data_IF_298086321683
#
_entry.id   IF_298086321683
#
_cell.length_a   1.000
_cell.length_b   1.000
_cell.length_c   1.000
_cell.angle_alpha   90.00
_cell.angle_beta   90.00
_cell.angle_gamma   90.00
#
_symmetry.space_group_name_H-M   'P 1'
#
loop_
_entity.id
_entity.type
_entity.pdbx_description
1 polymer ?
#
# COMPACT_ATOMS: atom_id res chain seq x y z
N UNK A 1 -14.95 12.79 -4.34
CA UNK A 1 -14.03 12.56 -3.31
C UNK A 1 -12.99 12.41 -4.16
N UNK A 2 -11.30 13.10 -3.51
CA UNK A 2 -10.44 12.27 -3.88
C UNK A 2 -9.86 11.30 -2.61
N UNK A 3 -8.66 9.93 -3.02
CA UNK A 3 -7.53 9.48 -2.15
C UNK A 3 -7.58 10.55 -0.68
N UNK A 4 -7.17 11.26 -1.54
CA UNK A 4 -5.88 12.02 -0.30
C UNK A 4 -6.68 12.61 0.95
N UNK A 5 -8.46 13.41 0.31
CA UNK A 5 -9.12 13.58 1.11
C UNK A 5 -9.84 12.63 2.20
N UNK A 6 -10.27 11.10 1.35
CA UNK A 6 -10.23 9.81 2.15
C UNK A 6 -9.16 9.60 3.30
N UNK A 7 -8.01 9.41 2.87
CA UNK A 7 -6.97 9.26 3.73
C UNK A 7 -6.69 10.68 5.19
N UNK A 8 -7.55 11.27 5.14
CA UNK A 8 -7.32 12.38 5.61
C UNK A 8 -5.49 12.81 5.87
N UNK A 9 -5.00 13.08 4.66
CA UNK A 9 -3.94 13.54 4.27
C UNK A 9 -3.74 15.22 4.10
N UNK A 10 -3.24 15.33 5.38
CA UNK A 10 -2.39 16.83 5.13
C UNK A 10 -1.32 17.43 3.84
N UNK A 11 -1.26 18.34 3.93
CA UNK A 11 -0.01 19.17 2.74
C UNK A 11 1.10 19.46 3.46
N UNK A 12 1.16 19.02 4.68
CA UNK A 12 2.21 18.96 5.81
C UNK A 12 3.66 17.30 5.43
N UNK A 13 2.71 16.36 4.83
CA UNK A 13 3.46 15.47 4.25
C UNK A 13 3.07 14.67 5.44
N UNK A 14 4.37 13.36 4.88
CA UNK A 14 3.89 12.21 5.66
C UNK A 14 4.40 11.20 5.18
N UNK A 15 4.81 9.51 5.54
CA UNK A 15 5.08 8.43 5.12
C UNK A 15 3.64 7.59 5.22
N UNK A 16 3.89 6.94 3.69
CA UNK A 16 2.36 6.40 3.59
C UNK A 16 2.59 5.00 3.07
N UNK A 17 2.52 4.17 3.95
CA UNK A 17 3.16 2.83 3.51
C UNK A 17 1.64 1.79 2.84
N UNK A 18 1.33 1.13 1.67
CA UNK A 18 0.47 0.33 1.14
C UNK A 18 1.15 -0.80 1.52
N UNK A 19 0.16 -1.91 1.59
CA UNK A 19 0.40 -3.26 2.18
C UNK A 19 -0.93 -4.05 2.44
N UNK A 20 -0.69 -5.60 1.38
CA UNK A 20 -1.62 -5.87 0.50
C UNK A 20 -2.27 -6.74 -0.53
N UNK A 21 -3.22 -6.71 -1.11
CA UNK A 21 -3.06 -6.98 -2.02
C UNK A 21 -4.57 -6.05 -3.08
N UNK A 22 -4.29 -6.28 -4.66
CA UNK A 22 -5.62 -5.72 -4.36
C UNK A 22 -5.07 -4.09 -5.49
N UNK A 23 -4.19 -4.16 -5.83
CA UNK A 23 -4.41 -2.60 -6.81
C UNK A 23 -2.80 -1.64 -5.87
N UNK A 24 -2.22 -2.00 -5.09
CA UNK A 24 -1.46 -1.04 -4.05
C UNK A 24 -0.82 0.03 -5.04
N UNK A 25 0.31 -0.71 -6.16
CA UNK A 25 0.84 -0.01 -6.81
C UNK A 25 0.24 1.40 -7.47
N UNK A 26 -1.33 0.88 -8.21
CA UNK A 26 -2.32 1.55 -8.88
C UNK A 26 -2.73 2.69 -7.49
N UNK A 27 -3.01 2.34 -6.14
CA UNK A 27 -3.06 3.33 -5.25
C UNK A 27 -2.46 4.07 -5.09
N UNK A 28 -0.98 3.86 -5.32
CA UNK A 28 0.27 4.69 -4.61
C UNK A 28 0.18 5.91 -5.84
N UNK A 29 0.40 5.35 -6.92
CA UNK A 29 0.71 6.16 -8.14
C UNK A 29 -0.64 7.20 -8.49
N UNK A 30 -1.96 7.01 -8.33
CA UNK A 30 -3.48 7.61 -7.64
C UNK A 30 -2.90 8.76 -6.63
N UNK A 31 -2.77 8.06 -5.47
CA UNK A 31 -2.46 9.00 -4.43
C UNK A 31 -1.31 10.06 -4.75
N UNK A 32 -0.23 10.11 -5.58
CA UNK A 32 0.95 10.83 -5.95
C UNK A 32 0.21 11.76 -6.90
N UNK A 33 -0.83 11.31 -7.52
CA UNK A 33 -1.28 12.31 -8.93
C UNK A 33 -2.27 13.16 -7.97
N UNK A 34 -3.12 13.03 -6.90
CA UNK A 34 -3.71 13.94 -6.25
C UNK A 34 -3.31 14.55 -4.99
N UNK A 35 -1.89 14.67 -4.56
CA UNK A 35 -1.05 15.13 -3.88
C UNK A 35 -0.40 16.50 -4.52
N UNK A 36 -0.82 17.63 -3.97
CA UNK A 36 -0.61 19.05 -4.44
C UNK A 36 0.51 19.56 -5.52
N UNK A 37 0.81 20.17 -6.44
CA UNK A 37 2.16 20.21 -7.31
C UNK A 37 3.34 20.80 -5.90
N UNK A 38 3.22 21.69 -4.88
CA UNK A 38 3.81 21.83 -3.89
C UNK A 38 4.29 21.48 -2.74
N UNK A 39 3.47 20.30 -3.29
CA UNK A 39 4.41 18.92 -2.14
C UNK A 39 5.43 18.24 -2.87
N UNK A 40 6.43 17.66 -1.93
CA UNK A 40 7.39 16.86 -2.74
C UNK A 40 6.82 15.79 -2.24
N UNK A 41 6.93 14.43 -3.44
CA UNK A 41 6.59 12.95 -3.51
C UNK A 41 7.93 11.94 -3.86
N UNK A 42 8.10 11.03 -3.26
CA UNK A 42 8.90 10.61 -2.81
C UNK A 42 8.13 8.68 -3.44
N UNK A 43 8.11 8.12 -4.04
CA UNK A 43 7.55 6.65 -4.48
C UNK A 43 8.77 5.94 -3.93
N UNK A 44 8.83 4.76 -3.47
CA UNK A 44 9.50 3.70 -2.87
C UNK A 44 8.74 2.31 -2.65
N UNK A 45 9.62 1.33 -2.60
CA UNK A 45 8.96 0.00 -2.08
C UNK A 45 10.15 -0.54 -1.28
N UNK A 46 9.83 -1.15 -0.23
CA UNK A 46 10.68 -2.44 0.63
C UNK A 46 11.00 -3.62 0.06
N UNK A 47 9.90 -4.10 -0.90
CA UNK A 47 10.15 -5.35 -1.67
C UNK A 47 11.07 -5.36 -3.52
N UNK A 48 9.95 -5.29 -4.19
CA UNK A 48 10.12 -4.83 -5.60
C UNK A 48 8.96 -4.37 -6.50
N UNK A 49 9.20 -3.43 -7.00
CA UNK A 49 8.49 -2.50 -7.80
C UNK A 49 8.46 -2.96 -9.38
N UNK A 50 7.22 -3.20 -10.05
CA UNK A 50 7.37 -2.71 -11.10
C UNK A 50 8.07 -1.75 -11.85
N UNK A 51 8.89 -1.60 -12.67
CA UNK A 51 9.30 -0.16 -13.39
C UNK A 51 7.93 0.43 -13.57
N UNK A 52 7.61 1.89 -13.61
CA UNK A 52 6.68 2.50 -13.68
C UNK A 52 7.26 3.20 -15.21
N UNK A 53 6.55 3.44 -16.19
CA UNK A 53 6.67 4.33 -17.00
C UNK A 53 8.07 5.48 -17.30
N UNK A 54 8.81 5.37 -17.15
CA UNK A 54 10.15 6.32 -16.79
C UNK A 54 9.77 7.99 -17.50
N UNK A 55 9.03 7.94 -18.38
CA UNK A 55 8.37 9.24 -18.94
C UNK A 55 7.74 9.98 -17.91
N UNK A 56 6.51 9.41 -17.32
CA UNK A 56 6.14 9.91 -16.23
C UNK A 56 6.59 10.11 -14.98
N UNK A 57 7.64 9.17 -13.83
CA UNK A 57 8.16 8.95 -12.81
C UNK A 57 9.79 8.53 -13.07
N UNK A 58 10.63 9.55 -13.20
CA UNK A 58 11.81 9.49 -13.38
C UNK A 58 11.91 8.41 -12.13
N UNK A 59 12.77 7.13 -12.81
CA UNK A 59 13.81 6.05 -11.63
C UNK A 59 14.73 6.84 -11.38
N UNK A 60 15.54 6.75 -10.09
CA UNK A 60 16.17 7.36 -9.06
C UNK A 60 16.98 5.66 -9.01
N UNK A 61 18.57 5.41 -8.90
CA UNK A 61 18.77 4.09 -8.37
C UNK A 61 19.88 4.44 -7.41
N UNK A 62 19.82 3.47 -6.35
CA UNK A 62 21.20 3.99 -5.36
C UNK A 62 21.63 3.30 -5.23
N UNK A 63 22.09 2.60 -6.07
CA UNK A 63 23.29 1.52 -5.95
C UNK A 63 24.69 2.06 -5.75
N UNK A 64 25.06 3.13 -6.59
CA UNK A 64 26.27 3.42 -5.79
C UNK A 64 26.52 4.51 -4.66
N UNK A 65 27.11 3.95 -4.02
CA UNK A 65 26.76 5.06 -2.85
C UNK A 65 27.72 6.69 -3.04
N UNK A 66 27.07 7.46 -2.70
CA UNK A 66 28.02 8.35 -2.03
C UNK A 66 27.13 10.05 -2.26
N UNK A 67 26.50 10.30 -3.24
CA UNK A 67 26.08 11.87 -3.12
C UNK A 67 23.77 11.21 -3.05
N UNK A 68 23.54 10.78 -3.10
CA UNK A 68 22.15 10.21 -2.91
C UNK A 68 21.01 11.40 -2.40
N UNK A 69 21.39 11.56 -1.18
CA UNK A 69 20.78 12.86 -0.91
C UNK A 69 20.51 14.34 -1.60
N UNK A 70 21.94 14.72 -2.34
CA UNK A 70 21.92 15.88 -3.37
C UNK A 70 21.03 15.52 -4.94
N UNK A 71 21.44 14.81 -5.10
CA UNK A 71 20.82 13.93 -6.38
C UNK A 71 19.55 14.08 -5.89
N UNK A 72 18.55 13.53 -4.83
CA UNK A 72 17.12 13.47 -4.40
C UNK A 72 16.95 15.09 -4.12
N UNK A 73 17.18 15.65 -3.14
CA UNK A 73 16.98 16.76 -3.06
C UNK A 73 16.93 18.05 -4.38
N UNK A 74 18.11 17.76 -5.18
CA UNK A 74 17.86 18.60 -7.01
C UNK A 74 16.51 18.00 -7.60
N UNK A 75 15.85 16.85 -7.72
CA UNK A 75 15.01 16.92 -8.25
C UNK A 75 13.87 17.00 -7.54
N UNK A 76 13.53 16.96 -6.56
CA UNK A 76 12.90 17.02 -5.16
C UNK A 76 12.52 18.55 -5.30
N UNK A 77 13.48 19.46 -5.75
CA UNK A 77 13.63 21.14 -5.85
C UNK A 77 13.56 21.20 -7.34
N UNK A 78 13.65 20.67 -8.30
CA UNK A 78 12.70 20.61 -9.53
C UNK A 78 11.29 20.68 -9.64
N UNK A 79 10.72 20.06 -8.72
CA UNK A 79 9.24 19.82 -8.86
C UNK A 79 9.43 18.36 -9.40
N UNK A 80 10.61 17.38 -9.86
CA UNK A 80 10.42 16.18 -9.71
C UNK A 80 10.07 15.05 -8.65
N UNK A 81 8.89 14.33 -9.07
CA UNK A 81 8.13 13.28 -8.18
C UNK A 81 9.19 11.60 -8.61
N UNK A 82 10.44 11.42 -7.73
CA UNK A 82 11.18 10.06 -8.14
C UNK A 82 10.60 8.73 -7.76
N UNK A 83 10.84 7.69 -8.49
CA UNK A 83 10.62 6.17 -8.01
C UNK A 83 12.10 5.70 -7.53
N UNK A 84 12.18 6.19 -5.68
CA UNK A 84 13.82 5.08 -5.50
C UNK A 84 13.73 4.05 -5.79
N UNK A 85 14.47 3.36 -6.52
CA UNK A 85 15.08 2.05 -5.70
C UNK A 85 16.35 1.72 -5.69
N UNK A 86 17.06 -0.24 -5.34
CA UNK A 86 18.35 0.00 -4.76
C UNK A 86 18.74 -0.61 -6.19
N UNK A 87 18.28 -1.25 -6.93
CA UNK A 87 18.64 -1.70 -8.25
C UNK A 87 18.15 -2.29 -9.53
N UNK A 88 18.00 -2.43 -10.40
CA UNK A 88 16.97 -2.78 -11.34
C UNK A 88 17.24 -4.51 -11.04
N UNK A 89 16.49 -5.26 -11.13
CA UNK A 89 16.29 -7.01 -11.83
C UNK A 89 15.86 -7.50 -13.12
N UNK A 90 16.19 -8.72 -13.17
CA UNK A 90 15.55 -9.38 -14.31
C UNK A 90 13.62 -8.98 -14.89
N UNK A 91 13.11 -8.78 -15.61
CA UNK A 91 12.13 -8.88 -15.89
C UNK A 91 10.81 -7.31 -15.46
N UNK A 92 12.10 -6.31 -16.14
CA UNK A 92 11.71 -5.26 -15.55
C UNK A 92 11.26 -4.69 -14.36
N UNK A 93 11.43 -4.83 -13.15
CA UNK A 93 11.52 -4.77 -11.52
C UNK A 93 12.99 -4.29 -10.89
N UNK A 94 12.34 -3.20 -9.60
CA UNK A 94 13.29 -2.50 -8.93
C UNK A 94 13.74 -2.98 -7.95
N UNK A 95 14.76 -3.63 -7.23
CA UNK A 95 14.36 -3.98 -6.04
C UNK A 95 14.33 -2.62 -4.90
N UNK A 96 13.86 -2.92 -4.03
CA UNK A 96 13.43 -2.38 -3.22
C UNK A 96 14.44 -2.01 -1.79
N UNK A 97 14.44 -0.85 -0.79
CA UNK A 97 15.03 -0.87 0.17
C UNK A 97 14.62 -1.72 1.23
N UNK A 98 15.89 -1.92 2.07
CA UNK A 98 15.55 -2.36 3.64
C UNK A 98 14.66 -1.13 4.49
N UNK A 99 13.88 -1.46 5.24
CA UNK A 99 12.95 -0.37 5.58
C UNK A 99 14.19 0.18 6.97
N UNK A 100 15.18 -0.19 7.53
CA UNK A 100 16.03 0.21 8.54
C UNK A 100 16.91 1.23 6.87
N UNK A 101 16.85 1.42 6.03
CA UNK A 101 17.64 2.49 4.96
C UNK A 101 16.85 3.37 4.81
N UNK A 102 15.73 2.89 4.07
CA UNK A 102 14.04 3.94 4.31
C UNK A 102 14.07 4.60 5.25
N UNK A 103 14.13 4.47 6.59
CA UNK A 103 14.22 5.19 7.80
C UNK A 103 15.30 6.33 7.29
N UNK A 104 16.72 6.09 7.28
CA UNK A 104 17.70 6.40 7.09
C UNK A 104 16.96 8.00 6.09
N UNK A 105 16.91 7.34 5.32
CA UNK A 105 16.70 8.49 4.25
C UNK A 105 15.73 9.34 4.13
N UNK A 106 14.25 8.73 5.03
CA UNK A 106 13.23 9.51 5.03
C UNK A 106 13.67 10.77 6.61
N UNK A 107 14.59 10.37 7.67
CA UNK A 107 14.91 10.99 8.36
C UNK A 107 15.87 11.93 7.79
N UNK A 108 16.86 11.57 7.05
CA UNK A 108 17.71 12.60 5.94
C UNK A 108 16.62 13.78 5.22
N UNK A 109 15.67 13.45 4.68
CA UNK A 109 15.03 14.29 4.04
C UNK A 109 14.18 15.15 4.78
N UNK A 110 14.90 16.51 5.28
CA UNK A 110 14.21 17.58 6.25
C UNK A 110 13.28 18.30 5.36
N UNK A 111 12.12 18.57 6.27
CA UNK A 111 11.33 19.86 5.69
C UNK A 111 9.96 19.29 5.36
N UNK A 112 9.01 20.17 5.98
CA UNK A 112 7.35 20.04 5.62
C UNK A 112 7.09 19.67 4.11
N UNK A 113 5.62 19.16 4.38
CA UNK A 113 5.70 18.99 2.99
C UNK A 113 6.24 18.20 2.06
N UNK A 114 6.82 16.80 2.71
CA UNK A 114 7.39 15.86 2.21
C UNK A 114 6.54 14.54 1.99
N UNK A 115 5.99 13.88 0.78
CA UNK A 115 5.32 12.84 1.22
C UNK A 115 6.39 11.56 0.98
N UNK A 116 6.50 10.81 1.65
CA UNK A 116 6.89 9.61 1.09
C UNK A 116 6.10 8.06 0.89
N UNK A 117 5.45 7.56 -0.25
CA UNK A 117 4.74 6.74 -0.73
C UNK A 117 6.03 5.79 -0.68
N UNK A 118 5.52 4.30 0.00
CA UNK A 118 6.06 3.07 -0.02
C UNK A 118 5.23 2.24 0.19
N UNK A 119 5.56 0.90 -1.08
CA UNK A 119 4.87 0.07 -1.31
C UNK A 119 5.61 -1.21 -0.51
N UNK A 120 4.94 -1.04 0.64
CA UNK A 120 5.79 -1.80 1.77
C UNK A 120 5.89 -3.54 1.51
N UNK A 121 4.96 -4.61 0.38
CA UNK A 121 4.69 -5.78 -0.05
C UNK A 121 4.78 -6.29 -1.15
N UNK A 122 4.96 -7.53 -1.74
CA UNK A 122 4.19 -7.77 -2.86
C UNK A 122 3.65 -8.80 -2.77
N UNK A 123 2.19 -8.69 -3.85
CA UNK A 123 1.16 -9.78 -3.59
C UNK A 123 0.68 -10.50 -5.28
N UNK A 124 2.39 -9.96 -6.09
CA UNK A 124 1.75 -10.52 -7.55
C UNK A 124 0.94 -10.07 -7.94
N UNK A 125 0.16 -9.03 -7.86
CA UNK A 125 -1.39 -8.62 -8.20
C UNK A 125 -2.98 -8.93 -7.93
N UNK A 126 -2.61 -10.11 -7.01
CA UNK A 126 -3.74 -10.67 -6.32
C UNK A 126 -4.17 -9.67 -5.62
N UNK A 127 -5.29 -10.18 -5.21
CA UNK A 127 -6.41 -9.48 -4.34
C UNK A 127 -6.34 -9.49 -2.73
N UNK A 128 -5.68 -10.43 -2.92
CA UNK A 128 -5.84 -11.04 -1.40
C UNK A 128 -4.19 -11.56 -1.05
N UNK A 129 -4.18 -11.35 -0.21
CA UNK A 129 -2.39 -12.14 0.62
C UNK A 129 -2.47 -12.66 1.92
N UNK A 130 -1.94 -14.10 2.02
CA UNK A 130 -1.10 -14.35 3.04
C UNK A 130 0.34 -13.93 3.28
N UNK A 131 0.20 -13.82 4.71
CA UNK A 131 1.95 -13.19 4.99
C UNK A 131 2.65 -14.28 5.53
N UNK A 132 3.98 -14.02 5.19
CA UNK A 132 4.69 -14.67 5.53
C UNK A 132 5.85 -13.93 7.28
N UNK A 133 6.48 -14.83 7.58
CA UNK A 133 6.90 -14.19 9.36
C UNK A 133 7.56 -13.05 9.25
N UNK A 134 8.00 -12.31 8.03
CA UNK A 134 8.93 -11.44 7.65
C UNK A 134 8.27 -10.67 7.03
N UNK A 135 7.26 -10.79 6.89
CA UNK A 135 5.85 -9.67 5.87
C UNK A 135 4.62 -8.99 6.52
N UNK A 136 4.41 -7.93 6.64
CA UNK A 136 4.89 -6.64 5.12
C UNK A 136 6.22 -5.83 6.06
N UNK A 137 7.09 -5.69 5.23
CA UNK A 137 8.19 -4.84 5.43
C UNK A 137 7.93 -3.36 5.69
N UNK A 138 7.19 -2.99 6.60
CA UNK A 138 6.72 -1.66 7.04
C UNK A 138 8.06 -1.00 7.61
N UNK A 139 8.07 0.36 7.17
CA UNK A 139 9.18 1.24 8.03
C UNK A 139 8.77 2.04 8.86
N UNK A 140 9.68 2.26 9.78
CA UNK A 140 9.05 2.63 11.38
C UNK A 140 8.82 4.24 11.09
N UNK A 141 9.07 4.89 9.90
CA UNK A 141 8.73 6.12 9.66
C UNK A 141 7.33 6.57 9.59
N UNK A 142 6.73 5.57 8.92
CA UNK A 142 5.11 5.22 8.63
C UNK A 142 4.45 5.94 9.36
N UNK A 143 3.49 6.76 8.89
CA UNK A 143 2.56 7.63 9.74
C UNK A 143 0.90 7.34 9.65
N UNK A 144 0.96 6.42 8.29
CA UNK A 144 0.01 6.05 7.79
C UNK A 144 0.18 4.75 7.19
N UNK A 145 -0.27 3.77 7.41
CA UNK A 145 -0.27 2.19 6.92
C UNK A 145 -1.82 1.92 6.05
N UNK A 146 -2.14 2.00 5.01
CA UNK A 146 -3.20 1.93 4.14
C UNK A 146 -2.83 0.03 3.95
N UNK A 147 -4.19 0.05 4.08
CA UNK A 147 -4.39 -1.68 4.00
C UNK A 147 -5.09 -2.09 2.71
N UNK A 148 -4.87 -2.35 1.67
CA UNK A 148 -5.48 -2.76 0.72
C UNK A 148 -6.06 -4.06 0.00
N UNK A 149 -7.32 -4.01 0.13
CA UNK A 149 -7.53 -5.17 -0.40
C UNK A 149 -8.47 -5.24 -1.16
N UNK A 150 -8.75 -5.88 -2.56
CA UNK A 150 -8.77 -6.17 -3.78
C UNK A 150 -10.85 -6.91 -3.30
N UNK A 151 -12.06 -6.04 -3.45
CA UNK A 151 -12.99 -6.20 -3.27
C UNK A 151 -13.60 -7.95 -4.35
N UNK A 152 -12.88 -7.81 -5.69
CA UNK A 152 -12.70 -8.77 -6.27
C UNK A 152 -12.52 -10.09 -6.03
N UNK A 153 -11.96 -10.70 -4.54
CA UNK A 153 -11.90 -11.92 -3.78
C UNK A 153 -13.43 -12.85 -3.08
N UNK A 154 -14.19 -10.97 -2.58
CA UNK A 154 -15.43 -11.43 -1.75
C UNK A 154 -16.06 -12.84 -2.89
N UNK A 155 -16.57 -13.69 -2.45
CA UNK A 155 -17.21 -14.66 -3.13
C UNK A 155 -16.08 -15.51 -3.51
N UNK A 156 -15.07 -15.70 -3.99
CA UNK A 156 -13.83 -16.34 -4.68
C UNK A 156 -13.64 -17.51 -3.64
N UNK A 157 -13.41 -18.45 -4.74
CA UNK A 157 -12.37 -19.68 -3.74
C UNK A 157 -11.35 -19.15 -3.31
N UNK A 158 -10.56 -19.68 -1.98
CA UNK A 158 -9.66 -19.75 -1.86
C UNK A 158 -8.66 -20.50 -2.77
N UNK A 159 -8.02 -19.75 -3.55
CA UNK A 159 -6.75 -20.06 -4.75
C UNK A 159 -6.29 -18.70 -5.36
N UNK A 160 -4.92 -19.60 -5.86
CA UNK A 160 -3.71 -18.61 -6.24
C UNK A 160 -4.19 -17.89 -7.11
N UNK A 161 -5.43 -18.05 -8.16
CA UNK A 161 -6.08 -16.95 -8.56
C UNK A 161 -6.20 -15.43 -8.27
N UNK A 162 -6.82 -15.57 -7.45
CA UNK A 162 -7.18 -14.18 -5.93
C UNK A 162 -6.15 -14.07 -5.01
N UNK A 163 -5.72 -14.99 -4.81
CA UNK A 163 -5.04 -15.03 -3.48
C UNK A 163 -3.26 -15.03 -3.39
N UNK A 164 -2.52 -14.73 -3.06
CA UNK A 164 -1.31 -14.76 -3.12
C UNK A 164 -0.99 -15.66 -1.96
N UNK A 165 -0.49 -16.95 -1.47
CA UNK A 165 -0.13 -17.65 -0.75
C UNK A 165 -1.47 -18.01 -0.08
N UNK A 166 -2.40 -19.02 -0.74
CA UNK A 166 -3.34 -19.03 0.07
C UNK A 166 -3.14 -20.68 1.12
N UNK A 167 -2.21 -21.21 0.83
CA UNK A 167 -1.56 -21.92 1.94
C UNK A 167 -1.51 -21.37 3.72
N UNK A 168 -1.12 -20.05 3.10
CA UNK A 168 -0.25 -19.49 4.56
C UNK A 168 -1.84 -18.67 4.54
N UNK A 169 -2.58 -18.12 3.87
CA UNK A 169 -3.98 -17.75 4.53
C UNK A 169 -4.85 -18.59 5.29
N UNK A 170 -4.95 -20.27 4.79
CA UNK A 170 -5.55 -21.53 5.31
C UNK A 170 -5.19 -21.71 6.61
N UNK A 171 -3.51 -22.06 6.92
CA UNK A 171 -2.58 -21.91 8.15
C UNK A 171 -3.11 -21.06 9.47
N UNK A 172 -3.67 -19.95 8.60
CA UNK A 172 -3.63 -18.85 9.83
C UNK A 172 -5.25 -18.55 10.39
N UNK A 173 -6.40 -18.68 9.15
CA UNK A 173 -7.49 -18.46 9.92
C UNK A 173 -8.69 -19.91 9.71
N UNK A 174 -7.51 -20.96 9.18
CA UNK A 174 -8.48 -22.34 8.62
C UNK A 174 -9.46 -22.04 7.77
N UNK A 175 -9.16 -21.25 6.96
CA UNK A 175 -10.16 -21.53 5.83
C UNK A 175 -9.30 -22.28 4.67
N UNK A 176 -9.83 -23.56 4.29
CA UNK A 176 -9.60 -24.42 3.61
C UNK A 176 -9.38 -23.64 1.76
N UNK A 177 -8.47 -24.64 1.35
CA UNK A 177 -8.20 -24.53 -0.32
C UNK A 177 -9.74 -24.69 -0.87
N UNK A 178 -10.45 -23.93 -1.49
CA UNK A 178 -11.68 -24.21 -2.30
C UNK A 178 -12.75 -23.55 -1.69
N UNK A 179 -13.33 -23.25 -0.18
CA UNK A 179 -14.00 -22.65 0.52
C UNK A 179 -13.99 -21.44 0.27
N UNK A 180 -15.04 -20.80 0.51
CA UNK A 180 -15.27 -19.43 0.22
C UNK A 180 -14.79 -18.60 0.78
N UNK A 181 -13.70 -17.04 -0.02
CA UNK A 181 -13.67 -16.33 0.94
C UNK A 181 -14.47 -14.85 0.80
N UNK A 182 -15.41 -15.28 2.24
CA UNK A 182 -16.22 -14.23 2.27
C UNK A 182 -15.71 -12.81 3.23
N UNK A 183 -16.57 -11.98 3.70
CA UNK A 183 -15.97 -10.69 4.16
C UNK A 183 -15.36 -10.68 5.70
N UNK A 184 -16.49 -11.92 6.26
CA UNK A 184 -15.80 -12.49 8.05
C UNK A 184 -14.54 -12.89 7.96
N UNK A 185 -13.89 -13.81 6.61
CA UNK A 185 -12.81 -14.34 6.75
C UNK A 185 -11.74 -13.58 6.03
N UNK A 186 -12.05 -12.44 5.47
CA UNK A 186 -11.03 -11.68 4.88
C UNK A 186 -10.56 -10.85 6.05
N UNK A 187 -11.47 -10.18 6.95
CA UNK A 187 -11.85 -9.12 8.09
C UNK A 187 -10.44 -9.89 9.61
N UNK A 188 -11.16 -11.56 9.36
CA UNK A 188 -10.52 -12.15 10.33
C UNK A 188 -8.33 -12.27 10.20
N UNK A 189 -8.30 -12.20 8.65
CA UNK A 189 -7.21 -12.35 8.17
C UNK A 189 -5.92 -11.23 8.46
N UNK A 190 -7.13 -9.94 8.05
CA UNK A 190 -6.35 -8.60 8.42
C UNK A 190 -6.35 -8.21 9.75
N UNK A 191 -6.93 -8.29 10.68
CA UNK A 191 -7.36 -8.04 12.03
C UNK A 191 -6.03 -9.06 12.86
N UNK A 192 -5.42 -9.90 12.04
CA UNK A 192 -4.91 -11.28 12.74
C UNK A 192 -3.63 -11.31 13.59
N UNK A 193 -3.09 -11.30 14.40
CA UNK A 193 -2.16 -10.83 15.32
C UNK A 193 -0.50 -11.32 14.56
N UNK A 194 -0.76 -12.34 13.44
CA UNK A 194 0.59 -12.52 12.71
C UNK A 194 -0.12 -12.09 11.11
N UNK A 195 -1.07 -11.34 10.72
CA UNK A 195 -1.36 -10.70 9.44
C UNK A 195 -0.52 -9.26 8.93
N UNK A 196 -1.31 -8.79 8.23
CA UNK A 196 -0.77 -7.35 7.77
C UNK A 196 -0.32 -5.98 9.19
N UNK A 197 -0.82 -6.14 9.89
CA UNK A 197 -1.04 -4.71 11.00
C UNK A 197 0.46 -5.16 12.23
N UNK A 198 0.83 -6.65 12.00
CA UNK A 198 1.86 -7.03 13.12
C UNK A 198 3.24 -5.82 13.15
N UNK A 199 3.30 -5.54 11.49
CA UNK A 199 4.76 -4.60 11.03
C UNK A 199 4.10 -3.19 11.51
N UNK A 200 2.87 -2.77 11.67
CA UNK A 200 2.42 -1.38 12.12
C UNK A 200 2.98 -0.63 12.82
N UNK A 201 3.89 0.39 12.64
CA UNK A 201 4.35 1.35 13.79
C UNK A 201 3.17 1.57 14.86
N UNK A 202 3.59 1.54 16.65
CA UNK A 202 2.28 1.91 17.36
C UNK A 202 1.39 3.44 17.11
N UNK A 203 2.66 4.00 16.52
CA UNK A 203 1.35 6.16 16.60
C UNK A 203 1.04 5.82 14.76
N UNK A 204 1.08 4.59 13.96
CA UNK A 204 0.66 5.12 12.88
C UNK A 204 -0.87 5.07 12.70
N UNK A 205 -1.39 5.41 12.14
CA UNK A 205 -2.89 5.51 11.94
C UNK A 205 -2.81 4.24 10.70
N UNK A 206 -3.83 3.66 10.64
CA UNK A 206 -4.48 2.29 10.21
C UNK A 206 -5.67 2.48 9.23
N UNK A 207 -5.51 2.75 7.77
CA UNK A 207 -6.88 2.96 7.03
C UNK A 207 -7.01 1.60 5.73
N UNK A 208 -7.92 0.80 6.33
CA UNK A 208 -8.04 -0.36 4.84
C UNK A 208 -8.49 0.33 3.61
N UNK A 209 -7.96 0.23 2.53
CA UNK A 209 -8.79 0.50 1.21
C UNK A 209 -9.31 -0.92 0.50
N UNK A 210 -10.75 -1.00 0.51
CA UNK A 210 -11.04 -2.08 0.09
C UNK A 210 -11.34 -1.12 -1.35
N UNK A 211 -10.55 -1.67 -2.52
CA UNK A 211 -10.07 -1.24 -3.77
C UNK A 211 -10.97 -2.53 -4.53
N UNK A 212 -11.37 -1.93 -5.71
CA UNK A 212 -12.13 -2.65 -6.92
C UNK A 212 -13.31 -3.24 -6.33
N UNK A 213 -14.42 -2.07 -5.68
CA UNK A 213 -15.41 -2.26 -4.64
C UNK A 213 -16.27 -1.40 -6.39
N UNK A 214 -15.83 -1.01 -7.42
CA UNK A 214 -16.69 -0.88 -9.12
C UNK A 214 -16.89 -2.16 -9.28
N UNK A 215 -16.19 -3.53 -9.56
CA UNK A 215 -16.04 -4.65 -9.74
C UNK A 215 -16.97 -5.43 -9.47
N UNK A 216 -17.87 -5.15 -7.73
CA UNK A 216 -18.73 -5.66 -7.38
C UNK A 216 -20.35 -5.47 -8.22
N UNK A 217 -21.19 -6.21 -7.79
CA UNK A 217 -22.38 -6.13 -8.77
C UNK A 217 -23.04 -5.63 -7.41
N UNK A 218 -23.14 -6.08 -6.40
CA UNK A 218 -23.66 -5.20 -5.18
C UNK A 218 -22.29 -5.79 -4.10
N UNK A 219 -22.30 -4.05 -3.42
CA UNK A 219 -21.43 -3.77 -2.52
C UNK A 219 -21.86 -3.99 -1.07
N UNK A 220 -23.03 -4.84 -0.99
CA UNK A 220 -23.26 -5.19 0.76
C UNK A 220 -22.22 -6.01 1.26
N UNK A 221 -21.54 -6.76 0.72
CA UNK A 221 -20.18 -7.72 1.37
C UNK A 221 -18.91 -6.70 1.47
N UNK A 222 -18.87 -5.68 0.90
CA UNK A 222 -17.76 -4.55 0.70
C UNK A 222 -18.28 -4.02 1.92
N UNK A 223 -19.31 -3.45 2.05
CA UNK A 223 -20.07 -2.48 3.65
C UNK A 223 -20.07 -3.70 4.72
N UNK A 224 -20.12 -4.93 4.77
CA UNK A 224 -19.92 -5.70 5.48
C UNK A 224 -18.55 -5.97 6.38
N UNK A 225 -17.45 -6.22 5.07
CA UNK A 225 -16.39 -6.34 5.47
C UNK A 225 -15.31 -5.40 6.16
N UNK A 226 -16.11 -3.88 5.63
CA UNK A 226 -15.48 -2.75 6.60
C UNK A 226 -15.98 -2.66 7.81
N UNK A 227 -17.28 -2.72 8.07
CA UNK A 227 -18.11 -2.96 9.66
C UNK A 227 -17.27 -4.06 10.22
N UNK A 228 -17.10 -5.29 9.73
CA UNK A 228 -16.01 -6.03 10.48
C UNK A 228 -14.23 -5.87 10.68
N UNK A 229 -14.12 -5.13 9.84
CA UNK A 229 -12.87 -4.13 10.07
C UNK A 229 -12.69 -3.23 10.93
N UNK A 230 -13.71 -2.15 11.01
CA UNK A 230 -13.69 -1.03 12.60
C UNK A 230 -13.47 -1.90 13.66
N UNK A 231 -12.65 -1.03 14.51
CA UNK A 231 -12.43 -1.37 15.69
C UNK A 231 -10.84 -1.48 16.60
N UNK A 232 -10.99 -1.23 17.40
CA UNK A 232 -9.56 -1.20 17.83
C UNK A 232 -8.78 0.08 17.24
N UNK A 233 -7.24 -0.38 16.18
CA UNK A 233 -6.90 1.18 16.19
C UNK A 233 -7.57 1.38 14.85
N UNK A 234 -7.76 0.33 14.08
CA UNK A 234 -8.81 1.12 12.65
C UNK A 234 -10.02 1.94 13.43
N UNK A 235 -10.30 3.13 12.94
CA UNK A 235 -11.37 3.95 12.76
C UNK A 235 -12.20 4.45 11.85
N UNK A 236 -11.36 4.09 10.25
CA UNK A 236 -11.95 4.19 9.14
C UNK A 236 -11.74 3.26 8.16
N UNK A 237 -12.63 2.67 7.40
CA UNK A 237 -12.52 2.22 6.35
C UNK A 237 -12.57 2.80 4.96
N UNK A 238 -12.06 2.95 3.96
CA UNK A 238 -12.41 3.74 2.66
C UNK A 238 -13.11 2.34 1.26
N UNK A 239 -13.86 2.79 1.39
CA UNK A 239 -14.41 1.46 -0.11
C UNK A 239 -14.17 2.31 -1.69
N UNK A 240 -13.49 1.92 -2.74
CA UNK A 240 -12.85 2.61 -3.82
C UNK A 240 -12.59 2.13 -4.89
N UNK A 241 -11.96 2.75 -6.33
CA UNK A 241 -11.49 1.62 -7.07
C UNK A 241 -10.45 3.14 -7.58
N UNK A 242 -9.01 2.60 -7.45
CA UNK A 242 -8.06 3.02 -7.82
C UNK A 242 -8.08 3.79 -8.95
N UNK A 243 -8.52 2.86 -10.37
CA UNK A 243 -8.04 2.97 -11.07
C UNK A 243 -9.59 3.94 -11.67
N UNK A 244 -10.82 4.18 -11.19
CA UNK A 244 -11.86 4.64 -11.47
C UNK A 244 -11.52 6.18 -11.65
N UNK A 245 -13.01 7.11 -12.39
CA UNK A 245 -12.76 8.56 -12.28
C UNK A 245 -12.86 9.40 -10.85
N UNK A 246 -13.96 8.39 -10.59
CA UNK A 246 -14.38 8.74 -9.16
C UNK A 246 -13.60 7.77 -8.05
N UNK A 247 -12.78 7.98 -7.50
CA UNK A 247 -11.67 6.84 -6.98
C UNK A 247 -12.41 6.78 -5.42
N UNK A 248 -12.67 7.67 -4.76
CA UNK A 248 -13.70 7.02 -3.11
C UNK A 248 -15.17 6.72 -3.75
N UNK A 249 -15.88 5.92 -3.29
CA UNK A 249 -17.13 5.35 -3.33
C UNK A 249 -17.89 5.68 -2.33
N UNK A 250 -17.35 5.33 -1.06
CA UNK A 250 -17.72 5.56 0.44
C UNK A 250 -16.49 5.69 1.60
N UNK A 251 -16.96 6.58 2.81
CA UNK A 251 -15.71 6.49 3.96
C UNK A 251 -16.41 5.99 4.78
N UNK A 252 -16.62 4.97 5.52
CA UNK A 252 -17.27 4.46 6.67
C UNK A 252 -16.15 4.49 8.13
N UNK A 253 -16.65 5.08 9.13
CA UNK A 253 -15.61 5.72 10.51
C UNK A 253 -16.80 4.96 11.74
#
# INVERSE_FOLDING_TARGET
MKIMEALSLSDRGGVVSFAGGGGKTSLMFRLNSEIPVRCRVVLTTTTKIQVPPTNKYPTLLLSKKGQINKALESLLQSGIRPVLGLQPLNGNKIKGFSAQWLDRIINGTSGSGNFVLVEADGSKGRSLKGYLDYEPVIPRSTTLLVVVIGADVIGRTLNDSFTHRPAVISKMIGLKPGEIVDPENIARLIIHPRGVLRSCPPGARIIPFINKADCLAKRDDAYRLANFLLGGRIRRVILGSAISKDPVIDVID
#
